data_IF_491444834814
#
_entry.id   IF_491444834814
#
_cell.length_a   1.000
_cell.length_b   1.000
_cell.length_c   1.000
_cell.angle_alpha   90.00
_cell.angle_beta   90.00
_cell.angle_gamma   90.00
#
_symmetry.space_group_name_H-M   'P 1'
#
loop_
_entity.id
_entity.type
_entity.pdbx_description
1 polymer ?
#
# COMPACT_ATOMS: atom_id res chain seq x y z
N UNK A 1 -5.17 3.83 16.03
CA UNK A 1 -5.15 3.88 14.73
C UNK A 1 -6.00 3.12 14.13
N UNK A 2 -6.78 3.83 12.80
CA UNK A 2 -7.70 2.91 11.85
C UNK A 2 -6.65 2.19 10.71
N UNK A 3 -7.60 1.00 10.83
CA UNK A 3 -6.46 0.06 10.14
C UNK A 3 -7.80 0.18 8.91
N UNK A 4 -6.99 0.14 7.31
CA UNK A 4 -7.78 -0.04 6.11
C UNK A 4 -6.66 -0.92 5.21
N UNK A 5 -6.96 -0.45 3.97
CA UNK A 5 -6.36 -1.72 2.79
C UNK A 5 -5.39 -1.10 1.90
N UNK A 6 -4.33 -1.70 2.19
CA UNK A 6 -2.97 -0.90 0.95
C UNK A 6 -3.55 -0.87 -0.52
N UNK A 7 -3.40 -0.01 -0.93
CA UNK A 7 -3.52 0.43 -2.42
C UNK A 7 -2.78 -0.65 -3.27
N UNK A 8 -1.61 -0.80 -2.89
CA UNK A 8 0.03 -1.62 -3.79
C UNK A 8 -0.87 -3.38 -3.42
N UNK A 9 -0.24 -3.67 -2.52
CA UNK A 9 -0.65 -4.87 -2.07
C UNK A 9 -1.76 -5.62 -1.51
N UNK A 10 -2.78 -5.03 -1.33
CA UNK A 10 -4.24 -5.04 -0.58
C UNK A 10 -4.08 -5.74 0.30
N UNK A 11 -2.74 -5.98 1.22
CA UNK A 11 -3.04 -6.13 2.68
C UNK A 11 -4.09 -5.29 3.93
N UNK A 12 -4.18 -5.93 4.43
CA UNK A 12 -4.55 -4.94 6.36
C UNK A 12 -3.41 -4.17 6.42
N UNK A 13 -3.22 -2.64 6.89
CA UNK A 13 -2.12 -1.82 6.98
C UNK A 13 -2.82 -0.39 7.97
N UNK A 14 -1.97 0.26 8.56
CA UNK A 14 -2.28 1.17 9.32
C UNK A 14 -2.67 2.52 8.14
N UNK A 15 -3.72 3.10 8.46
CA UNK A 15 -3.76 4.42 7.98
C UNK A 15 -2.84 5.57 7.83
N UNK A 16 -2.15 5.92 7.69
CA UNK A 16 -1.31 6.89 7.23
C UNK A 16 -1.62 8.26 7.75
N UNK A 17 -1.19 8.90 8.75
CA UNK A 17 -1.57 10.15 9.22
C UNK A 17 -0.48 10.94 9.28
N UNK A 18 0.80 11.58 8.61
CA UNK A 18 1.77 11.85 8.55
C UNK A 18 1.63 13.60 8.64
N UNK A 19 2.01 14.10 9.96
CA UNK A 19 2.51 15.43 9.65
C UNK A 19 3.06 16.29 8.72
N UNK A 20 2.19 17.21 7.78
CA UNK A 20 3.29 17.74 6.57
C UNK A 20 4.60 18.44 7.15
N UNK A 21 4.19 19.08 8.32
CA UNK A 21 5.71 19.57 8.77
C UNK A 21 6.89 18.41 8.76
N UNK A 22 6.72 17.36 8.86
CA UNK A 22 7.78 16.21 9.30
C UNK A 22 7.95 15.51 8.20
N UNK A 23 6.95 15.95 6.58
CA UNK A 23 7.66 15.15 5.60
C UNK A 23 9.25 15.07 5.36
N UNK A 24 9.84 16.15 4.87
CA UNK A 24 11.49 16.71 5.17
C UNK A 24 11.99 16.10 5.79
N UNK A 25 11.30 15.69 7.35
CA UNK A 25 12.51 15.16 8.22
C UNK A 25 12.42 13.48 8.03
N UNK A 26 11.75 13.15 7.48
CA UNK A 26 11.99 11.67 7.87
C UNK A 26 13.31 11.67 6.80
N UNK A 27 13.82 10.44 8.03
CA UNK A 27 14.88 9.89 6.90
C UNK A 27 14.44 8.78 6.45
N UNK A 28 14.58 8.89 5.06
CA UNK A 28 14.51 7.61 4.70
C UNK A 28 15.72 6.64 3.80
N UNK A 29 17.08 6.70 4.24
CA UNK A 29 18.09 6.11 4.10
C UNK A 29 18.26 4.35 4.44
N UNK A 30 17.54 4.34 5.00
CA UNK A 30 16.90 2.88 5.53
C UNK A 30 15.62 2.63 6.19
N UNK A 31 15.36 1.75 5.88
CA UNK A 31 13.66 0.78 7.03
C UNK A 31 14.00 1.71 8.25
N UNK A 32 14.77 0.78 8.88
CA UNK A 32 15.63 1.06 10.55
C UNK A 32 15.02 2.84 10.24
N UNK A 33 16.13 3.22 9.89
CA UNK A 33 16.00 4.99 9.88
C UNK A 33 14.50 5.91 9.44
N UNK A 34 13.51 5.26 8.83
CA UNK A 34 12.18 5.51 8.81
C UNK A 34 11.80 5.44 9.68
N UNK A 35 11.63 4.09 10.35
CA UNK A 35 10.97 3.86 11.32
C UNK A 35 11.15 4.21 12.62
N UNK A 36 12.49 5.02 12.81
CA UNK A 36 12.76 5.35 14.37
C UNK A 36 12.26 7.39 13.78
N UNK A 37 12.44 7.47 12.63
CA UNK A 37 11.91 8.89 12.07
C UNK A 37 10.71 8.82 12.31
N UNK A 38 9.73 8.00 11.73
CA UNK A 38 8.08 7.85 12.45
C UNK A 38 7.80 8.36 13.66
N UNK A 39 8.72 7.21 14.50
CA UNK A 39 8.28 6.81 16.10
C UNK A 39 9.15 8.20 16.22
N UNK A 40 9.68 9.27 16.74
CA UNK A 40 10.15 10.45 17.14
C UNK A 40 9.27 11.45 16.27
N UNK A 41 9.16 11.71 15.19
CA UNK A 41 8.30 12.74 15.06
C UNK A 41 7.24 13.04 14.59
N UNK A 42 6.53 11.39 14.89
CA UNK A 42 4.78 11.49 14.45
C UNK A 42 4.54 10.94 16.20
N UNK A 43 5.31 10.46 17.11
CA UNK A 43 4.85 9.67 18.49
C UNK A 43 3.94 8.47 18.30
N UNK A 44 4.04 7.94 17.18
CA UNK A 44 4.02 6.50 17.28
C UNK A 44 4.20 5.42 17.33
N UNK A 45 3.72 4.47 17.44
CA UNK A 45 4.05 3.27 18.21
C UNK A 45 5.23 2.54 16.78
N UNK A 46 6.40 1.76 17.27
CA UNK A 46 7.02 0.55 16.70
C UNK A 46 6.23 0.10 15.20
N UNK A 47 4.90 -0.60 15.92
CA UNK A 47 4.47 -1.27 14.96
C UNK A 47 3.75 -0.46 13.64
N UNK A 48 3.12 0.96 14.36
CA UNK A 48 2.31 1.70 13.18
C UNK A 48 3.41 2.26 11.93
N UNK A 49 5.34 2.60 12.80
CA UNK A 49 5.81 3.31 12.25
C UNK A 49 6.24 2.21 10.94
N UNK A 50 6.59 0.66 11.42
CA UNK A 50 6.98 -0.19 10.49
C UNK A 50 6.24 -0.37 9.31
N UNK A 51 4.79 -0.71 9.56
CA UNK A 51 3.26 -0.41 8.38
C UNK A 51 3.78 0.64 7.63
N UNK A 52 3.63 1.95 7.88
CA UNK A 52 4.03 2.71 7.16
C UNK A 52 5.39 3.26 6.66
N UNK A 53 6.27 2.51 7.02
CA UNK A 53 7.64 2.72 6.19
C UNK A 53 7.71 1.59 5.18
N UNK A 54 7.09 0.34 5.62
CA UNK A 54 6.91 -0.96 4.62
C UNK A 54 5.58 -0.47 3.41
N UNK A 55 4.76 0.22 3.86
CA UNK A 55 3.72 0.78 2.79
C UNK A 55 3.64 1.73 2.27
N UNK A 56 4.57 2.78 2.33
CA UNK A 56 4.24 4.24 2.03
C UNK A 56 5.20 4.56 1.66
N UNK A 57 6.14 4.78 2.26
CA UNK A 57 7.44 5.97 2.46
C UNK A 57 8.88 5.31 2.53
N UNK A 58 8.98 4.08 2.43
CA UNK A 58 10.30 3.03 1.95
C UNK A 58 9.85 2.51 0.34
N UNK A 59 8.59 2.31 0.49
CA UNK A 59 7.60 1.56 -0.96
C UNK A 59 8.72 0.42 -1.31
N UNK A 60 8.75 -0.68 0.12
CA UNK A 60 9.34 -1.54 -0.17
C UNK A 60 7.74 -2.80 -0.16
N UNK A 61 6.49 -2.26 -0.58
CA UNK A 61 5.48 -3.14 -0.46
C UNK A 61 5.01 -3.71 -2.19
N UNK A 62 5.14 -4.71 -1.94
CA UNK A 62 4.66 -5.39 -3.64
C UNK A 62 3.85 -5.50 -4.28
N UNK A 63 3.63 -4.65 -5.35
CA UNK A 63 2.60 -4.25 -6.09
C UNK A 63 1.31 -5.95 -6.54
N UNK A 64 0.36 -5.70 -6.19
CA UNK A 64 -0.59 -6.93 -6.50
C UNK A 64 -0.92 -6.78 -8.01
N UNK A 65 -0.84 -8.19 -8.79
CA UNK A 65 -1.25 -7.67 -9.50
C UNK A 65 -2.10 -8.61 -10.15
N UNK A 66 -3.23 -7.87 -10.60
CA UNK A 66 -4.56 -8.87 -11.17
C UNK A 66 -4.90 -8.78 -12.51
N UNK A 67 -4.77 -9.86 -13.29
CA UNK A 67 -5.47 -9.95 -14.73
C UNK A 67 -7.02 -10.04 -14.91
N UNK A 68 -7.03 -9.14 -16.11
CA UNK A 68 -8.60 -9.81 -16.21
C UNK A 68 -8.72 -11.02 -16.74
N UNK A 69 -10.65 -11.93 -16.27
CA UNK A 69 -10.68 -12.57 -16.29
C UNK A 69 -11.36 -13.31 -17.76
N UNK A 70 -11.78 -11.89 -18.65
CA UNK A 70 -12.25 -12.36 -19.79
C UNK A 70 -11.18 -12.17 -20.74
N UNK A 71 -9.81 -11.50 -20.78
CA UNK A 71 -8.88 -11.47 -21.90
C UNK A 71 -7.45 -11.72 -21.32
N UNK A 72 -7.07 -12.42 -20.22
CA UNK A 72 -5.75 -12.08 -19.34
C UNK A 72 -5.03 -11.11 -19.18
N UNK A 73 -5.54 -9.83 -19.98
CA UNK A 73 -4.29 -8.76 -19.60
C UNK A 73 -4.41 -7.98 -18.37
N UNK A 74 -3.21 -7.83 -17.44
CA UNK A 74 -2.89 -7.59 -17.12
C UNK A 74 -3.88 -5.91 -16.30
N UNK A 75 -4.45 -5.83 -15.36
CA UNK A 75 -5.35 -4.64 -15.02
C UNK A 75 -4.43 -3.65 -14.70
N UNK A 76 -5.15 -2.13 -14.90
CA UNK A 76 -3.81 -1.40 -14.24
C UNK A 76 -3.57 -1.20 -12.38
N UNK A 77 -4.49 -1.67 -12.13
CA UNK A 77 -4.33 -1.89 -10.23
C UNK A 77 -5.54 -3.43 -10.21
N UNK A 78 -5.34 -4.07 -8.70
CA UNK A 78 -5.99 -4.87 -8.88
C UNK A 78 -7.47 -4.92 -8.08
N UNK A 79 -8.04 -3.53 -7.69
CA UNK A 79 -9.09 -2.93 -7.48
C UNK A 79 -9.73 -3.11 -8.64
N UNK A 80 -9.78 -2.89 -9.68
CA UNK A 80 -10.12 -2.43 -11.20
C UNK A 80 -11.33 -3.49 -11.34
N UNK A 81 -12.64 -2.55 -11.93
CA UNK A 81 -13.68 -2.91 -11.77
C UNK A 81 -14.34 -3.20 -12.98
N UNK A 82 -13.11 -2.99 -14.42
CA UNK A 82 -13.72 -3.33 -15.64
C UNK A 82 -12.15 -3.01 -16.58
N UNK A 83 -11.96 -3.77 -17.25
CA UNK A 83 -10.92 -4.21 -17.84
C UNK A 83 -10.74 -2.90 -19.59
N UNK A 84 -9.91 -2.00 -19.09
CA UNK A 84 -9.94 -1.18 -20.21
C UNK A 84 -9.34 -1.85 -22.01
N UNK A 85 -9.24 -3.01 -21.82
CA UNK A 85 -8.71 -3.88 -22.98
C UNK A 85 -9.56 -4.19 -23.91
N UNK A 86 -10.96 -4.69 -23.33
CA UNK A 86 -12.17 -5.92 -23.73
C UNK A 86 -13.59 -5.21 -23.12
N UNK A 87 -13.48 -4.08 -22.03
CA UNK A 87 -14.75 -3.49 -22.37
C UNK A 87 -15.04 -4.38 -20.66
N UNK A 88 -14.79 -5.40 -20.52
CA UNK A 88 -15.83 -6.51 -19.91
C UNK A 88 -15.59 -6.05 -18.54
N UNK A 89 -16.91 -5.74 -17.15
CA UNK A 89 -16.96 -5.13 -15.90
C UNK A 89 -16.73 -6.75 -15.48
N UNK A 90 -15.96 -6.20 -13.91
CA UNK A 90 -16.33 -7.76 -12.89
C UNK A 90 -16.44 -7.23 -11.34
N UNK A 91 -16.69 -8.17 -10.69
CA UNK A 91 -16.21 -7.73 -9.28
C UNK A 91 -15.11 -7.25 -8.86
N UNK A 92 -14.71 -6.13 -8.27
CA UNK A 92 -13.25 -5.85 -7.60
C UNK A 92 -13.20 -6.79 -6.78
N UNK A 93 -11.70 -6.83 -6.65
CA UNK A 93 -11.53 -7.84 -5.16
C UNK A 93 -11.70 -7.03 -4.47
N UNK A 94 -12.25 -7.80 -3.01
CA UNK A 94 -11.87 -7.37 -1.27
C UNK A 94 -10.68 -7.20 -0.64
N UNK A 95 -9.81 -8.10 -0.79
CA UNK A 95 -8.44 -8.13 -0.48
C UNK A 95 -7.65 -8.55 -1.91
N UNK A 96 -6.40 -8.20 -2.07
CA UNK A 96 -4.98 -9.18 -2.76
C UNK A 96 -5.54 -10.57 -2.75
N UNK A 97 -6.05 -11.15 -3.17
CA UNK A 97 -5.93 -12.43 -3.53
C UNK A 97 -4.64 -13.08 -4.69
N UNK A 98 -4.02 -13.63 -3.51
CA UNK A 98 -2.62 -13.89 -4.29
C UNK A 98 -2.40 -14.93 -4.84
N UNK A 99 -2.71 -14.99 -6.31
CA UNK A 99 -2.84 -16.10 -6.99
C UNK A 99 -1.66 -16.95 -7.10
N UNK A 100 -1.50 -18.30 -6.27
CA UNK A 100 -0.62 -18.82 -5.67
C UNK A 100 0.12 -19.82 -6.85
#
# INVERSE_FOLDING_TARGET
>A
MDKTVCDRCGLEVFGRSLRIENLGKIDQSSKEACVQSLMKLEGVSQEVATSWAEHGIHEQCKKCIRNCPNCGKELKSWQAKMCLHCGTSFKPWSICEKTT
#
